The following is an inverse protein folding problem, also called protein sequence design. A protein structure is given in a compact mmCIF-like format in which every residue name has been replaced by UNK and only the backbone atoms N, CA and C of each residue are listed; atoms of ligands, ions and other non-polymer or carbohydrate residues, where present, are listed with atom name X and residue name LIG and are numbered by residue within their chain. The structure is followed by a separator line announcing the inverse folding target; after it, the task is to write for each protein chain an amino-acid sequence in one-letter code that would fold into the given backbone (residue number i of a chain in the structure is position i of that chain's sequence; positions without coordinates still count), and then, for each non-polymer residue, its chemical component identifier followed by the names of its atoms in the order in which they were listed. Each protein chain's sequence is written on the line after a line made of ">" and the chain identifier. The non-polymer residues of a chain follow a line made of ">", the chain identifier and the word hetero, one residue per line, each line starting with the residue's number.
data_IF_942239922647
#
_entry.id   IF_942239922647
#
_cell.length_a   1.000
_cell.length_b   1.000
_cell.length_c   1.000
_cell.angle_alpha   90.00
_cell.angle_beta   90.00
_cell.angle_gamma   90.00
#
_symmetry.space_group_name_H-M   'P 1'
#
loop_
_entity.id
_entity.type
_entity.pdbx_description
1 polymer ?
#
# COMPACT_ATOMS: atom_id res chain seq x y z
N UNK A 1 -14.45 -0.44 8.56
CA UNK A 1 -13.41 -0.19 6.84
C UNK A 1 -14.88 -0.56 6.02
N UNK A 2 -15.60 0.25 5.66
CA UNK A 2 -16.25 0.33 4.53
C UNK A 2 -15.13 0.91 3.19
N UNK A 3 -15.12 -0.54 2.17
CA UNK A 3 -14.34 -0.38 0.72
C UNK A 3 -15.26 0.51 0.23
N UNK A 4 -15.27 2.00 0.13
CA UNK A 4 -16.09 2.27 -1.67
C UNK A 4 -15.19 1.67 -2.60
N UNK A 5 -16.32 1.20 -3.54
CA UNK A 5 -15.38 1.15 -5.21
C UNK A 5 -15.76 2.70 -5.96
N UNK A 6 -14.50 3.25 -6.19
CA UNK A 6 -14.56 3.98 -7.38
C UNK A 6 -16.54 3.59 -8.88
N UNK A 7 -16.72 4.39 -9.24
CA UNK A 7 -17.77 3.89 -10.12
C UNK A 7 -16.74 3.21 -11.45
N UNK A 8 -15.78 3.17 -11.67
CA UNK A 8 -15.02 2.58 -12.23
C UNK A 8 -14.87 0.66 -11.64
N UNK A 9 -15.12 0.92 -10.43
CA UNK A 9 -15.05 -0.54 -9.95
C UNK A 9 -13.56 -0.77 -9.24
N UNK A 10 -12.31 0.44 -9.30
CA UNK A 10 -11.08 -0.05 -8.78
C UNK A 10 -11.40 0.96 -7.54
N UNK A 11 -10.29 0.12 -6.43
CA UNK A 11 -9.71 0.55 -5.35
C UNK A 11 -8.35 1.71 -5.39
N UNK A 12 -8.77 2.80 -4.53
CA UNK A 12 -7.58 3.98 -4.07
C UNK A 12 -7.20 3.65 -3.26
N UNK A 13 -6.21 4.06 -2.74
CA UNK A 13 -5.08 3.91 -1.75
C UNK A 13 -5.49 5.05 -1.17
N UNK A 14 -5.52 6.29 -2.21
CA UNK A 14 -5.71 7.43 -1.29
C UNK A 14 -7.52 7.35 -0.89
N UNK A 15 -8.18 6.75 -1.13
CA UNK A 15 -9.28 6.46 -0.07
C UNK A 15 -8.89 6.01 1.31
N UNK A 16 -7.72 5.57 1.69
CA UNK A 16 -7.97 4.81 3.17
C UNK A 16 -7.25 6.40 4.44
N UNK A 17 -8.07 6.42 5.17
CA UNK A 17 -7.52 7.09 6.23
C UNK A 17 -5.73 6.67 6.67
N UNK A 18 -4.94 7.28 6.91
CA UNK A 18 -3.15 7.49 7.44
C UNK A 18 -3.38 6.77 8.35
N UNK A 19 -4.15 6.07 9.08
CA UNK A 19 -4.02 5.19 10.45
C UNK A 19 -4.23 3.83 9.48
N UNK A 20 -5.28 3.42 8.49
CA UNK A 20 -5.42 2.43 7.97
C UNK A 20 -4.16 1.70 6.78
N UNK A 21 -3.79 3.20 6.03
CA UNK A 21 -2.83 3.04 5.45
C UNK A 21 -1.49 2.78 6.10
N UNK A 22 -0.77 3.31 6.93
CA UNK A 22 -0.35 2.72 7.73
C UNK A 22 0.06 1.02 8.51
N UNK A 23 -1.39 0.96 8.94
CA UNK A 23 -1.37 -0.21 9.12
C UNK A 23 -1.32 -1.18 7.89
N UNK A 24 -1.84 -1.37 6.61
CA UNK A 24 -1.73 -1.96 5.69
C UNK A 24 0.02 -1.97 5.32
N UNK A 25 0.68 -0.80 5.50
CA UNK A 25 2.50 -1.00 4.94
C UNK A 25 3.26 -1.82 6.23
N UNK A 26 2.82 -1.67 7.16
CA UNK A 26 3.45 -2.64 8.27
C UNK A 26 2.80 -4.02 7.69
N UNK A 27 1.81 -4.30 7.63
CA UNK A 27 1.28 -5.44 7.41
C UNK A 27 2.26 -6.29 6.19
N UNK A 28 2.16 -5.42 5.13
CA UNK A 28 2.68 -6.38 3.73
C UNK A 28 4.15 -6.08 3.85
N UNK A 29 4.73 -5.43 4.96
CA UNK A 29 6.52 -5.38 5.46
C UNK A 29 6.62 -6.53 6.00
N UNK A 30 5.60 -6.64 7.13
CA UNK A 30 5.86 -7.92 7.33
C UNK A 30 5.87 -9.47 6.54
N UNK A 31 5.10 -9.20 5.60
CA UNK A 31 4.83 -10.28 4.63
C UNK A 31 5.90 -10.43 3.78
N UNK A 32 6.67 -9.47 3.45
CA UNK A 32 7.55 -9.40 2.41
C UNK A 32 8.73 -9.86 3.09
N UNK A 33 8.97 -9.87 4.39
CA UNK A 33 10.31 -10.15 5.18
C UNK A 33 10.03 -11.60 5.30
N UNK A 34 9.16 -11.72 5.65
CA UNK A 34 8.72 -13.46 5.95
C UNK A 34 9.01 -14.10 5.05
N UNK A 35 8.68 -13.56 3.44
CA UNK A 35 8.42 -14.32 2.60
C UNK A 35 10.19 -14.08 1.23
N UNK A 36 10.79 -13.53 2.04
CA UNK A 36 11.80 -13.12 1.06
C UNK A 36 12.36 -14.12 0.05
N UNK A 37 12.65 -13.81 -1.37
CA UNK A 37 12.99 -14.59 -2.14
C UNK A 37 12.03 -16.04 -2.69
N UNK A 38 10.66 -15.80 -1.88
CA UNK A 38 9.58 -16.86 -2.21
C UNK A 38 8.41 -15.92 -2.79
N UNK A 39 8.53 -14.43 -2.72
CA UNK A 39 7.24 -13.95 -3.46
C UNK A 39 7.19 -13.88 -5.04
N UNK A 40 6.06 -14.29 -5.67
CA UNK A 40 6.27 -14.56 -6.74
C UNK A 40 6.59 -13.07 -7.60
N UNK A 41 7.15 -13.24 -8.34
CA UNK A 41 7.74 -12.28 -9.23
C UNK A 41 6.62 -10.64 -9.63
N UNK A 42 5.37 -11.14 -10.07
CA UNK A 42 4.44 -10.25 -10.31
C UNK A 42 3.98 -9.42 -8.78
N UNK A 43 4.04 -9.99 -7.82
CA UNK A 43 3.48 -9.61 -6.74
C UNK A 43 4.79 -8.66 -5.97
N UNK A 44 5.87 -9.25 -6.34
CA UNK A 44 7.21 -8.32 -5.90
C UNK A 44 7.07 -7.18 -6.24
N UNK A 45 6.93 -7.07 -8.08
CA UNK A 45 6.50 -5.38 -8.41
C UNK A 45 5.58 -4.71 -8.07
N UNK A 46 3.66 -5.27 -7.59
CA UNK A 46 2.87 -4.80 -6.87
C UNK A 46 3.38 -4.17 -5.33
N UNK A 47 4.11 -4.74 -4.56
CA UNK A 47 4.65 -4.65 -3.27
C UNK A 47 5.56 -3.49 -3.79
N UNK A 48 6.52 -3.39 -4.99
CA UNK A 48 7.81 -2.25 -4.98
C UNK A 48 7.11 -0.83 -5.48
N UNK A 49 5.44 -1.08 -6.05
CA UNK A 49 4.77 0.00 -6.51
C UNK A 49 4.10 0.66 -5.62
N UNK A 50 3.41 0.00 -4.86
CA UNK A 50 3.01 -0.09 -3.20
C UNK A 50 3.68 1.19 -2.25
N UNK A 51 5.07 0.08 -2.48
CA UNK A 51 5.98 1.04 -1.25
C UNK A 51 6.49 2.30 -1.74
N UNK A 52 6.50 2.65 -3.71
CA UNK A 52 6.45 4.08 -3.98
C UNK A 52 5.73 5.19 -4.02
N UNK A 53 4.61 4.58 -3.78
CA UNK A 53 3.17 5.20 -3.82
C UNK A 53 3.08 5.86 -1.87
N UNK A 54 3.32 5.07 -1.47
CA UNK A 54 3.16 5.06 0.06
C UNK A 54 4.10 6.19 0.57
N UNK A 55 5.01 6.01 0.68
CA UNK A 55 6.21 7.12 0.29
C UNK A 55 6.16 8.01 -0.13
N UNK A 56 5.79 8.20 -1.14
CA UNK A 56 5.07 9.49 -2.20
C UNK A 56 4.80 9.89 -1.61
N UNK A 57 2.94 9.55 -0.59
CA UNK A 57 1.80 10.22 0.13
C UNK A 57 2.33 10.57 1.41
N UNK A 58 3.24 9.71 2.14
CA UNK A 58 3.65 9.99 3.41
C UNK A 58 5.14 11.73 3.50
N UNK A 59 5.42 11.40 2.25
CA UNK A 59 6.22 12.62 1.79
C UNK A 59 5.53 14.29 1.94
N UNK A 60 4.44 14.12 1.04
CA UNK A 60 3.48 15.06 0.66
C UNK A 60 3.03 15.74 1.54
N UNK A 61 2.72 14.71 2.88
CA UNK A 61 1.46 15.18 4.17
C UNK A 61 2.34 15.76 5.19
N UNK A 62 3.88 15.23 4.82
CA UNK A 62 5.04 15.73 5.89
C UNK A 62 4.73 17.33 5.97
N UNK A 63 4.63 17.87 4.45
CA UNK A 63 5.42 18.94 3.78
C UNK A 63 3.85 20.28 3.84
N UNK A 64 2.79 19.46 4.11
CA UNK A 64 1.57 20.09 4.12
C UNK A 64 1.48 20.99 5.54
#
# INVERSE_FOLDING_TARGET
>A
MYIDKDSWGKFSINDLSEKDLRLFYEALKIYAQQNLGRIHPEDNVRLFSFDREFNGIMYEERRS
#
